data_IF_828632991791
#
_entry.id   IF_828632991791
#
_cell.length_a   1.000
_cell.length_b   1.000
_cell.length_c   1.000
_cell.angle_alpha   90.00
_cell.angle_beta   90.00
_cell.angle_gamma   90.00
#
_symmetry.space_group_name_H-M   'P 1'
#
loop_
_entity.id
_entity.type
_entity.pdbx_description
1 polymer ?
#
# COMPACT_ATOMS: atom_id res chain seq x y z
N UNK A 1 -41.37 26.74 -19.86
CA UNK A 1 -40.72 27.65 -18.49
C UNK A 1 -40.03 27.96 -17.80
N UNK A 2 -38.90 28.63 -17.55
CA UNK A 2 -37.73 28.49 -17.13
C UNK A 2 -37.07 27.31 -16.24
N UNK A 3 -35.66 27.47 -16.52
CA UNK A 3 -34.35 28.14 -16.50
C UNK A 3 -34.13 28.48 -14.64
N UNK A 4 -33.53 27.85 -14.23
CA UNK A 4 -32.52 28.46 -13.10
C UNK A 4 -30.91 27.81 -13.73
N UNK A 5 -30.52 28.57 -14.12
CA UNK A 5 -29.46 29.92 -13.78
C UNK A 5 -28.93 29.86 -12.48
N UNK A 6 -27.75 29.50 -12.00
CA UNK A 6 -26.06 29.86 -11.85
C UNK A 6 -26.49 30.14 -10.37
N UNK A 7 -24.69 29.59 -9.70
CA UNK A 7 -23.87 30.29 -8.93
C UNK A 7 -22.84 29.93 -9.60
N UNK A 8 -21.94 30.71 -10.24
CA UNK A 8 -20.63 30.31 -10.72
C UNK A 8 -19.76 30.43 -9.20
N UNK A 9 -18.32 30.35 -8.91
CA UNK A 9 -17.78 30.96 -8.14
C UNK A 9 -16.28 30.45 -9.13
N UNK A 10 -15.79 31.97 -8.96
CA UNK A 10 -15.23 32.36 -9.74
C UNK A 10 -13.22 31.66 -8.99
N UNK A 11 -12.77 31.03 -10.19
CA UNK A 11 -11.27 30.64 -9.85
C UNK A 11 -10.61 31.92 -9.29
N UNK A 12 -9.73 31.80 -7.96
CA UNK A 12 -8.71 32.35 -7.75
C UNK A 12 -7.31 32.37 -7.93
N UNK A 13 -6.97 31.86 -8.62
CA UNK A 13 -5.75 32.10 -9.46
C UNK A 13 -4.75 33.25 -8.37
N UNK A 14 -4.07 32.33 -7.84
CA UNK A 14 -2.68 33.20 -6.70
C UNK A 14 -1.54 32.42 -7.02
N UNK A 15 -0.68 32.41 -7.92
CA UNK A 15 0.55 33.02 -7.90
C UNK A 15 1.63 32.04 -7.31
N UNK A 16 2.71 30.99 -8.37
CA UNK A 16 3.29 30.46 -8.51
C UNK A 16 4.82 30.77 -6.90
N UNK A 17 4.67 29.49 -6.12
CA UNK A 17 6.03 29.05 -5.41
C UNK A 17 5.96 28.17 -5.92
N UNK A 18 7.36 27.90 -6.30
CA UNK A 18 8.64 26.98 -7.02
C UNK A 18 8.62 25.87 -5.78
N UNK A 19 8.37 24.79 -6.55
CA UNK A 19 8.73 23.57 -5.74
C UNK A 19 7.46 22.89 -4.65
N UNK A 20 6.78 21.76 -5.38
CA UNK A 20 6.07 20.78 -4.76
C UNK A 20 5.32 20.14 -5.03
N UNK A 21 4.91 19.89 -5.91
CA UNK A 21 4.05 18.71 -5.93
C UNK A 21 2.64 18.83 -6.65
N UNK A 22 2.17 19.33 -7.92
CA UNK A 22 0.75 18.72 -8.91
C UNK A 22 0.64 17.68 -8.47
N UNK A 23 -0.42 17.27 -7.58
CA UNK A 23 -1.34 16.02 -7.82
C UNK A 23 -2.98 16.46 -7.28
N UNK A 24 -3.62 17.02 -8.07
CA UNK A 24 -5.15 17.49 -7.87
C UNK A 24 -5.98 16.42 -8.03
N UNK A 25 -6.91 16.00 -7.37
CA UNK A 25 -8.06 15.56 -7.20
C UNK A 25 -9.03 13.81 -7.90
N UNK A 26 -7.50 13.41 -7.88
CA UNK A 26 -7.42 11.66 -8.16
C UNK A 26 -9.05 10.74 -7.07
N UNK A 27 -9.21 11.47 -5.78
CA UNK A 27 -9.74 10.53 -4.66
C UNK A 27 -11.49 10.66 -4.78
N UNK A 28 -11.76 10.67 -6.36
CA UNK A 28 -13.27 10.48 -6.48
C UNK A 28 -14.17 9.53 -7.02
N UNK A 29 -13.37 8.78 -7.56
CA UNK A 29 -13.35 7.54 -8.67
C UNK A 29 -12.59 6.54 -8.42
N UNK A 30 -12.45 5.94 -7.51
CA UNK A 30 -11.06 5.01 -7.40
C UNK A 30 -11.68 3.90 -6.19
N UNK A 31 -13.42 3.80 -6.14
CA UNK A 31 -13.51 2.34 -5.59
C UNK A 31 -14.41 1.84 -6.06
N UNK A 32 -14.72 1.90 -7.12
CA UNK A 32 -15.64 0.92 -7.90
C UNK A 32 -15.68 0.93 -9.85
N UNK A 33 -14.22 0.46 -9.72
CA UNK A 33 -13.58 0.20 -11.20
C UNK A 33 -13.81 -1.32 -11.46
N UNK A 34 -14.37 -1.82 -11.91
CA UNK A 34 -14.20 -2.92 -12.69
C UNK A 34 -13.18 -3.03 -14.20
N UNK A 35 -11.79 -3.52 -13.41
CA UNK A 35 -11.33 -2.19 -14.45
C UNK A 35 -10.46 -4.06 -14.97
N UNK A 36 -10.64 -4.05 -16.16
CA UNK A 36 -10.22 -5.21 -16.84
C UNK A 36 -9.04 -4.70 -17.60
N UNK A 37 -7.59 -4.39 -16.98
CA UNK A 37 -6.56 -3.99 -16.76
C UNK A 37 -6.21 -5.14 -16.76
N UNK A 38 -5.51 -6.63 -17.42
CA UNK A 38 -4.74 -7.66 -17.09
C UNK A 38 -3.48 -7.40 -15.60
N UNK A 39 -2.72 -6.19 -15.58
CA UNK A 39 -2.19 -5.64 -14.13
C UNK A 39 -2.86 -4.83 -13.33
N UNK A 40 -4.00 -4.67 -13.48
CA UNK A 40 -4.71 -3.59 -12.20
C UNK A 40 -5.25 -4.32 -10.75
N UNK A 41 -4.78 -5.78 -11.00
CA UNK A 41 -4.81 -7.00 -9.46
C UNK A 41 -3.18 -7.15 -9.41
N UNK A 42 -1.90 -6.33 -10.31
CA UNK A 42 -0.58 -7.18 -10.03
C UNK A 42 -0.09 -6.52 -9.01
N UNK A 43 0.09 -6.58 -7.68
CA UNK A 43 1.54 -5.92 -6.85
C UNK A 43 2.93 -6.33 -7.61
N UNK A 44 3.80 -4.88 -7.65
CA UNK A 44 5.14 -5.28 -7.96
C UNK A 44 5.71 -4.82 -7.34
N UNK A 45 7.26 -5.05 -7.30
CA UNK A 45 7.89 -5.13 -6.16
C UNK A 45 8.42 -3.72 -5.95
N UNK A 46 8.16 -2.77 -6.69
CA UNK A 46 8.25 -1.71 -7.09
C UNK A 46 7.43 -0.51 -6.32
N UNK A 47 5.91 -1.14 -6.53
CA UNK A 47 4.48 -1.02 -5.76
C UNK A 47 5.18 -1.29 -4.21
N UNK A 48 5.38 -2.48 -3.92
CA UNK A 48 5.60 -2.53 -2.22
C UNK A 48 6.84 -1.97 -1.24
N UNK A 49 7.61 -1.35 -2.76
CA UNK A 49 9.15 -0.26 -2.01
C UNK A 49 8.32 1.09 -1.74
N UNK A 50 7.08 1.39 -1.77
CA UNK A 50 6.36 2.97 -1.80
C UNK A 50 5.72 2.58 0.00
N UNK A 51 5.45 1.11 -0.03
CA UNK A 51 5.07 1.17 1.77
C UNK A 51 5.90 0.71 2.49
N UNK A 52 6.56 1.80 2.73
CA UNK A 52 8.50 1.29 3.52
C UNK A 52 8.02 2.08 5.18
N UNK A 53 7.16 2.52 5.57
CA UNK A 53 7.18 2.88 6.86
C UNK A 53 6.48 1.87 7.90
N UNK A 54 6.59 2.28 8.81
CA UNK A 54 5.60 1.57 10.50
C UNK A 54 4.27 1.94 9.65
N UNK A 55 3.86 2.60 9.80
CA UNK A 55 2.79 3.30 9.66
C UNK A 55 2.14 3.07 8.15
N UNK A 56 2.70 2.67 7.05
CA UNK A 56 2.36 1.89 5.92
C UNK A 56 3.36 1.25 5.51
N UNK A 57 3.25 -0.04 5.87
CA UNK A 57 4.08 -1.38 5.95
C UNK A 57 4.23 -2.49 5.01
N UNK A 58 3.98 -2.97 3.78
CA UNK A 58 4.29 -4.03 3.24
C UNK A 58 5.50 -4.31 3.20
N UNK A 59 5.40 -6.06 2.90
CA UNK A 59 6.55 -6.64 2.86
C UNK A 59 6.37 -7.67 1.91
N UNK A 60 7.14 -8.54 1.56
CA UNK A 60 6.95 -9.68 0.67
C UNK A 60 7.49 -10.75 1.26
N UNK A 61 6.88 -12.01 1.58
CA UNK A 61 6.92 -13.09 1.97
C UNK A 61 6.86 -14.53 0.96
N UNK A 62 7.88 -15.21 0.67
CA UNK A 62 7.46 -16.13 -0.27
C UNK A 62 6.64 -15.85 -1.58
N UNK A 63 6.91 -14.51 -2.47
CA UNK A 63 6.53 -14.25 -3.43
C UNK A 63 4.62 -14.06 -3.47
N UNK A 64 4.26 -13.61 -1.80
CA UNK A 64 3.46 -12.92 -1.16
C UNK A 64 3.67 -11.67 -0.60
N UNK A 65 2.14 -11.09 -1.09
CA UNK A 65 2.58 -9.58 -0.52
C UNK A 65 1.80 -9.46 0.80
N UNK A 66 1.85 -8.69 1.87
CA UNK A 66 0.96 -8.54 3.72
C UNK A 66 1.45 -7.51 3.46
N UNK A 67 0.04 -7.01 4.51
CA UNK A 67 0.14 -5.61 4.81
C UNK A 67 0.82 -5.77 6.08
N UNK A 68 1.70 -5.36 7.06
CA UNK A 68 1.93 -5.68 8.14
C UNK A 68 1.65 -4.46 8.93
N UNK A 69 1.24 -3.20 8.77
CA UNK A 69 0.65 -2.37 9.36
C UNK A 69 -0.36 -2.31 10.47
N UNK A 70 -0.80 -2.90 10.39
CA UNK A 70 -1.89 -3.76 11.87
C UNK A 70 -1.42 -4.87 12.40
N UNK A 71 -0.08 -5.06 12.24
CA UNK A 71 0.61 -5.95 13.27
C UNK A 71 1.64 -5.68 14.07
N UNK A 72 2.49 -4.60 12.90
CA UNK A 72 3.53 -4.28 13.47
C UNK A 72 3.91 -3.83 15.00
N UNK A 73 3.04 -3.70 15.69
CA UNK A 73 3.06 -2.95 17.33
C UNK A 73 3.06 -4.04 17.84
N UNK A 74 1.66 -5.39 17.77
CA UNK A 74 1.80 -6.31 18.51
C UNK A 74 2.46 -7.31 18.24
N UNK A 75 3.46 -7.32 16.90
CA UNK A 75 4.44 -8.89 17.04
C UNK A 75 5.15 -8.51 18.01
N UNK A 76 5.21 -10.52 18.31
CA UNK A 76 5.90 -10.61 19.64
C UNK A 76 7.69 -10.74 19.24
N UNK A 77 7.89 -10.49 18.73
CA UNK A 77 9.77 -10.31 18.33
C UNK A 77 10.00 -9.01 18.23
N UNK A 78 9.27 -7.51 18.86
CA UNK A 78 9.35 -6.12 18.68
C UNK A 78 8.91 -6.04 17.43
N UNK A 79 8.53 -4.10 17.34
CA UNK A 79 8.03 -3.54 16.26
C UNK A 79 9.11 -3.33 15.24
N UNK A 80 10.52 -3.16 16.18
CA UNK A 80 11.55 -2.92 14.91
C UNK A 80 11.92 -4.44 14.01
N UNK A 81 11.72 -5.58 14.54
CA UNK A 81 11.93 -6.81 13.72
C UNK A 81 11.07 -6.86 12.01
N UNK A 82 9.83 -6.01 12.57
CA UNK A 82 8.77 -6.11 10.89
C UNK A 82 9.20 -4.80 10.36
N UNK A 83 9.69 -3.45 11.06
CA UNK A 83 9.83 -1.54 10.96
C UNK A 83 11.36 -2.44 9.86
N UNK A 84 11.62 -3.10 9.84
CA UNK A 84 13.31 -3.48 9.02
C UNK A 84 12.70 -4.22 7.81
N UNK A 85 11.58 -4.81 7.78
CA UNK A 85 11.18 -5.48 6.08
C UNK A 85 9.99 -4.76 5.58
N UNK A 86 9.70 -3.49 6.15
CA UNK A 86 8.74 -2.56 5.06
C UNK A 86 9.36 -2.01 3.93
N UNK A 87 8.60 -2.46 2.95
CA UNK A 87 8.71 -2.05 1.36
C UNK A 87 9.81 -3.07 1.07
N UNK A 88 10.33 -3.73 1.15
CA UNK A 88 11.48 -5.16 0.63
C UNK A 88 10.47 -6.69 0.76
N UNK A 89 11.52 -7.34 0.20
CA UNK A 89 11.27 -8.38 0.52
C UNK A 89 12.16 -9.16 1.42
N UNK A 90 11.31 -9.87 2.20
CA UNK A 90 11.63 -9.90 3.99
C UNK A 90 11.31 -11.60 3.91
N UNK A 91 11.09 -12.27 2.77
CA UNK A 91 11.63 -14.04 3.00
C UNK A 91 12.90 -14.22 3.73
N UNK A 92 13.69 -14.06 3.29
CA UNK A 92 15.00 -14.47 4.54
C UNK A 92 14.71 -14.13 5.88
N UNK A 93 14.55 -13.13 6.22
CA UNK A 93 14.63 -12.41 7.35
C UNK A 93 13.12 -13.49 8.45
N UNK A 94 12.19 -13.32 7.67
CA UNK A 94 11.02 -13.87 8.09
C UNK A 94 11.67 -15.55 8.27
N UNK A 95 11.73 -16.23 7.29
CA UNK A 95 11.86 -18.18 7.58
C UNK A 95 13.29 -18.00 8.17
N UNK A 96 14.57 -17.54 8.44
CA UNK A 96 15.61 -17.06 9.32
C UNK A 96 15.30 -17.40 10.99
N UNK A 97 14.44 -16.28 11.11
CA UNK A 97 13.63 -16.27 12.55
C UNK A 97 12.35 -17.32 12.59
N UNK A 98 11.81 -17.71 11.35
CA UNK A 98 10.33 -18.68 12.08
C UNK A 98 10.38 -19.84 11.51
N UNK A 99 11.58 -19.57 9.94
CA UNK A 99 10.98 -21.34 9.43
C UNK A 99 9.82 -21.31 9.03
N UNK A 100 9.48 -22.76 9.31
CA UNK A 100 8.05 -23.55 9.15
C UNK A 100 6.83 -23.56 10.28
N UNK A 101 7.95 -23.03 11.76
CA UNK A 101 6.64 -23.16 12.75
C UNK A 101 5.74 -22.56 12.42
N UNK A 102 4.30 -23.21 12.83
CA UNK A 102 3.18 -23.23 12.77
C UNK A 102 2.31 -21.52 13.07
N UNK A 103 2.58 -21.73 13.82
CA UNK A 103 1.91 -19.82 14.77
C UNK A 103 2.63 -18.84 14.15
N UNK A 104 3.76 -18.14 13.36
CA UNK A 104 3.98 -17.41 12.88
C UNK A 104 3.79 -17.43 11.44
N UNK A 105 3.62 -18.43 11.26
CA UNK A 105 3.10 -18.71 9.30
C UNK A 105 1.76 -18.47 9.37
N UNK A 106 0.72 -18.88 9.87
CA UNK A 106 -0.78 -18.86 10.30
C UNK A 106 -0.98 -17.28 10.47
N UNK A 107 -0.28 -16.85 11.09
CA UNK A 107 -0.33 -14.95 11.49
C UNK A 107 -0.38 -14.24 10.28
N UNK A 108 0.15 -14.87 9.49
CA UNK A 108 0.37 -14.03 7.52
C UNK A 108 -1.07 -14.00 6.73
N UNK A 109 -1.92 -15.25 6.93
CA UNK A 109 -2.58 -15.38 6.42
C UNK A 109 -4.01 -14.09 6.42
N UNK A 110 -4.43 -13.76 7.24
CA UNK A 110 -4.90 -12.35 7.27
C UNK A 110 -4.19 -10.94 7.16
N UNK A 111 -3.02 -11.19 6.91
CA UNK A 111 -2.45 -10.00 6.22
C UNK A 111 -2.06 -9.92 4.66
N UNK A 112 -2.55 -11.31 4.25
CA UNK A 112 -2.12 -10.94 2.43
C UNK A 112 -3.16 -10.49 1.95
N UNK A 113 -2.59 -9.70 0.97
CA UNK A 113 -3.08 -8.80 0.34
C UNK A 113 -3.10 -8.92 -1.49
N UNK A 114 -2.27 -9.63 -1.32
CA UNK A 114 -2.11 -10.57 -3.10
C UNK A 114 -0.43 -11.33 -2.85
N UNK A 115 -0.47 -11.55 -4.58
CA UNK A 115 0.64 -12.37 -5.25
C UNK A 115 1.31 -11.78 -5.55
N UNK A 116 2.66 -11.33 -5.78
CA UNK A 116 3.91 -10.77 -6.11
C UNK A 116 3.23 -11.07 -7.90
N UNK A 117 3.47 -9.84 -8.87
CA UNK A 117 3.58 -9.81 -10.27
C UNK A 117 5.42 -10.66 -10.41
N UNK A 118 4.83 -12.02 -10.99
CA UNK A 118 6.53 -11.82 -11.54
C UNK A 118 6.28 -11.27 -13.04
N UNK A 119 7.71 -11.00 -13.17
CA UNK A 119 8.19 -10.68 -14.53
C UNK A 119 7.44 -11.11 -15.79
#
# INVERSE_FOLDING_TARGET
VLIAVSVGVTALTFLVGHSGAEATWANLIGATGNSTDPNAGAITATEVGTHSTPDDCWTIIDGNVYDMTPFIARHPGGSAAIAGLCGRDGTAGFRGQHGSASAPNAQLEPLKIGVLATP
#
